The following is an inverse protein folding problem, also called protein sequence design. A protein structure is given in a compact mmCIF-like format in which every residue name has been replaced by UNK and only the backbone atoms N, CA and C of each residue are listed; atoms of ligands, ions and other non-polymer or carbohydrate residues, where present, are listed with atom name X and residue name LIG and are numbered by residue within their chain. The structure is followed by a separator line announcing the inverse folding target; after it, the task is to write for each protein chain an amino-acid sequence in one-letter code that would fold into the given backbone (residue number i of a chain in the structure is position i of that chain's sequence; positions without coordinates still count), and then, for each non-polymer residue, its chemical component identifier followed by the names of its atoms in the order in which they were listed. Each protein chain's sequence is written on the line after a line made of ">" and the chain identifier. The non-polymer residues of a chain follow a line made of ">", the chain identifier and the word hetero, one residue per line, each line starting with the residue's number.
data_IF_541836256425
#
_entry.id   IF_541836256425
#
_cell.length_a   1.000
_cell.length_b   1.000
_cell.length_c   1.000
_cell.angle_alpha   90.00
_cell.angle_beta   90.00
_cell.angle_gamma   90.00
#
_symmetry.space_group_name_H-M   'P 1'
#
loop_
_entity.id
_entity.type
_entity.pdbx_description
1 polymer ?
#
# COMPACT_ATOMS: atom_id res chain seq x y z
N UNK A 1 9.57 29.27 -7.54
CA UNK A 1 10.44 28.67 -7.15
C UNK A 1 9.88 27.48 -5.82
N UNK A 2 9.20 26.39 -6.11
CA UNK A 2 9.11 25.48 -4.78
C UNK A 2 10.70 25.02 -3.68
N UNK A 3 10.75 25.64 -2.58
CA UNK A 3 11.79 25.46 -1.72
C UNK A 3 12.34 24.09 -1.61
N UNK A 4 11.68 22.72 -2.15
CA UNK A 4 12.10 21.94 -2.25
C UNK A 4 12.41 20.93 -3.40
N UNK A 5 12.22 21.43 -4.51
CA UNK A 5 12.15 21.06 -5.77
C UNK A 5 10.80 19.77 -6.07
N UNK A 6 9.71 19.82 -5.41
CA UNK A 6 8.69 18.99 -5.69
C UNK A 6 7.40 19.87 -5.71
N UNK A 7 6.56 20.10 -7.04
CA UNK A 7 5.45 20.62 -6.68
C UNK A 7 4.17 19.74 -6.10
N UNK A 8 3.48 20.78 -5.50
CA UNK A 8 2.62 20.01 -4.48
C UNK A 8 1.64 19.11 -5.24
N UNK A 9 1.56 19.51 -6.70
CA UNK A 9 1.12 18.33 -7.41
C UNK A 9 1.36 17.13 -7.50
N UNK A 10 2.71 17.05 -7.24
CA UNK A 10 3.58 15.72 -7.48
C UNK A 10 3.49 15.10 -5.87
N UNK A 11 3.46 16.36 -5.21
CA UNK A 11 3.17 15.62 -3.52
C UNK A 11 1.80 15.11 -3.69
N UNK A 12 1.02 15.53 -4.03
CA UNK A 12 -0.26 14.91 -3.92
C UNK A 12 -0.91 13.62 -4.78
N UNK A 13 -0.30 13.39 -6.17
CA UNK A 13 0.42 12.60 -6.90
C UNK A 13 0.75 11.25 -5.97
N UNK A 14 1.89 11.05 -6.05
CA UNK A 14 2.65 10.71 -4.92
C UNK A 14 1.87 9.91 -3.67
N UNK A 15 1.17 10.90 -2.77
CA UNK A 15 0.70 10.37 -1.87
C UNK A 15 -1.03 9.62 -1.95
N UNK A 16 -1.56 9.71 -3.58
CA UNK A 16 -2.78 9.12 -3.95
C UNK A 16 -2.31 7.82 -4.25
N UNK A 17 -1.54 7.43 -5.00
CA UNK A 17 -1.10 6.31 -6.18
C UNK A 17 -1.44 5.21 -5.17
N UNK A 18 -0.42 5.11 -3.81
CA UNK A 18 -0.91 3.80 -3.02
C UNK A 18 -2.47 3.44 -2.57
N UNK A 19 -2.94 4.86 -2.64
CA UNK A 19 -4.71 4.28 -2.14
C UNK A 19 -5.08 3.81 -3.24
N UNK A 20 -4.84 4.65 -4.80
CA UNK A 20 -5.32 3.46 -5.64
C UNK A 20 -4.81 2.58 -6.34
N UNK A 21 -3.55 2.15 -6.11
CA UNK A 21 -3.81 0.79 -5.89
C UNK A 21 -3.56 -0.15 -5.37
N UNK A 22 -4.36 -0.31 -3.73
CA UNK A 22 -4.49 -1.00 -3.05
C UNK A 22 -6.19 -1.19 -3.51
N UNK A 23 -6.86 -0.02 -4.11
CA UNK A 23 -8.31 0.00 -4.44
C UNK A 23 -9.08 -0.54 -5.74
N UNK A 24 -7.49 -0.47 -6.84
CA UNK A 24 -7.63 -1.40 -7.85
C UNK A 24 -7.57 -3.08 -7.18
N UNK A 25 -6.99 -3.56 -6.42
CA UNK A 25 -6.89 -4.54 -5.65
C UNK A 25 -8.04 -5.25 -5.27
N UNK A 26 -8.53 -4.19 -4.54
CA UNK A 26 -9.57 -4.88 -3.46
C UNK A 26 -10.69 -4.47 -5.01
N UNK A 27 -10.84 -4.18 -6.10
CA UNK A 27 -11.72 -4.41 -7.14
C UNK A 27 -11.45 -5.30 -7.84
N UNK A 28 -10.13 -5.51 -8.57
CA UNK A 28 -10.49 -6.86 -9.14
C UNK A 28 -10.54 -7.87 -7.98
N UNK A 29 -10.25 -8.46 -7.14
CA UNK A 29 -10.38 -9.18 -6.03
C UNK A 29 -12.05 -9.47 -5.34
N UNK A 30 -12.91 -8.38 -5.75
CA UNK A 30 -14.13 -8.78 -5.17
C UNK A 30 -15.04 -8.62 -6.63
N UNK A 31 -13.87 -8.61 -7.84
CA UNK A 31 -14.73 -9.19 -9.02
C UNK A 31 -14.79 -10.70 -9.12
N UNK A 32 -13.54 -11.02 -8.82
CA UNK A 32 -13.06 -12.68 -9.25
C UNK A 32 -13.59 -13.54 -7.70
N UNK A 33 -13.97 -12.90 -6.67
CA UNK A 33 -14.99 -13.57 -5.55
C UNK A 33 -13.09 -13.85 -4.76
N UNK A 34 -12.14 -13.70 -4.91
CA UNK A 34 -10.88 -14.05 -4.15
C UNK A 34 -10.93 -13.96 -2.30
N UNK A 35 -10.40 -15.35 -1.83
CA UNK A 35 -10.84 -15.35 -0.27
C UNK A 35 -10.13 -14.32 0.52
N UNK A 36 -10.35 -13.70 1.32
CA UNK A 36 -10.07 -12.69 1.97
C UNK A 36 -8.63 -13.13 2.66
N UNK A 37 -7.85 -13.83 2.48
CA UNK A 37 -6.50 -13.91 2.96
C UNK A 37 -5.49 -13.61 1.81
N UNK A 38 -6.01 -14.52 0.70
CA UNK A 38 -5.23 -13.49 -0.70
C UNK A 38 -5.17 -12.58 -0.73
N UNK A 39 -6.27 -11.40 -0.86
CA UNK A 39 -7.14 -10.24 -0.82
C UNK A 39 -5.92 -9.55 0.33
N UNK A 40 -5.59 -9.78 1.45
CA UNK A 40 -4.56 -9.05 2.18
C UNK A 40 -3.42 -9.51 1.86
N UNK A 41 -2.83 -10.51 1.71
CA UNK A 41 -1.18 -10.87 1.34
C UNK A 41 -1.27 -10.14 -0.12
N UNK A 42 -1.92 -9.88 -1.19
CA UNK A 42 -1.85 -8.95 -2.49
C UNK A 42 -1.56 -7.74 -1.98
N UNK A 43 -2.60 -7.33 -1.13
CA UNK A 43 -2.67 -5.32 -0.74
C UNK A 43 -1.50 -5.66 0.40
N UNK A 44 -0.92 -6.18 0.41
CA UNK A 44 0.57 -6.35 1.13
C UNK A 44 1.83 -6.52 0.44
N UNK A 45 1.86 -7.17 -0.35
CA UNK A 45 2.82 -6.97 -2.01
C UNK A 45 2.94 -5.73 -2.67
N UNK A 46 1.62 -5.11 -2.84
CA UNK A 46 1.29 -3.61 -3.15
C UNK A 46 2.16 -2.77 -2.12
N UNK A 47 1.63 -2.55 -1.09
CA UNK A 47 2.33 -2.06 -0.25
C UNK A 47 3.96 -1.91 0.13
N UNK A 48 4.46 -3.26 0.09
CA UNK A 48 5.72 -3.08 0.03
C UNK A 48 6.47 -2.69 -1.06
N UNK A 49 5.69 -3.00 -2.32
CA UNK A 49 6.31 -2.33 -3.53
C UNK A 49 6.28 -0.82 -3.35
N UNK A 50 5.32 -0.13 -3.03
CA UNK A 50 5.23 1.29 -2.81
C UNK A 50 6.40 1.96 -1.93
N UNK A 51 6.55 1.11 -1.01
CA UNK A 51 7.46 1.42 0.33
C UNK A 51 9.00 1.35 0.00
N UNK A 52 9.40 0.32 -1.27
CA UNK A 52 10.21 0.34 -1.85
C UNK A 52 10.88 0.88 -2.60
N UNK A 53 9.17 1.61 -3.75
CA UNK A 53 9.67 3.11 -4.53
C UNK A 53 10.06 3.98 -3.95
N UNK A 54 9.37 4.59 -3.07
CA UNK A 54 9.35 5.80 -2.29
C UNK A 54 10.34 5.77 -1.29
N UNK A 55 11.68 4.65 -0.92
CA UNK A 55 12.66 4.92 -0.49
C UNK A 55 13.74 5.07 -1.20
N UNK A 56 13.37 4.44 -1.95
CA UNK A 56 14.79 3.81 -2.41
C UNK A 56 14.96 4.09 -4.38
N UNK A 57 14.29 4.18 -4.69
CA UNK A 57 14.21 4.41 -6.56
C UNK A 57 13.52 5.71 -6.80
N UNK A 58 12.68 6.41 -6.04
CA UNK A 58 12.62 8.22 -6.35
C UNK A 58 13.93 8.70 -5.89
N UNK A 59 14.39 9.26 -6.50
CA UNK A 59 16.13 10.85 -6.21
C UNK A 59 15.70 11.39 -5.12
N UNK A 60 16.67 11.79 -3.92
CA UNK A 60 16.93 12.81 -3.41
C UNK A 60 16.65 14.19 -4.37
N UNK A 61 15.93 15.39 -3.89
CA UNK A 61 14.86 15.05 -2.65
C UNK A 61 13.15 14.91 -3.08
N UNK A 62 13.10 13.86 -4.34
CA UNK A 62 11.82 14.07 -4.60
C UNK A 62 11.68 12.60 -3.57
N UNK A 63 12.34 11.67 -2.84
CA UNK A 63 11.80 10.68 -2.22
C UNK A 63 11.52 10.76 -0.74
N UNK A 64 10.10 9.87 -0.24
CA UNK A 64 9.04 10.42 0.54
C UNK A 64 9.12 9.13 1.36
N UNK A 65 10.25 9.27 2.37
CA UNK A 65 10.40 8.09 3.68
C UNK A 65 9.74 7.37 4.40
N UNK A 66 9.10 8.89 4.67
CA UNK A 66 7.87 8.88 5.90
C UNK A 66 6.56 8.39 5.37
N UNK A 67 6.31 8.30 3.81
CA UNK A 67 4.99 7.74 3.13
C UNK A 67 5.82 5.99 3.26
N UNK A 68 6.65 5.77 2.93
CA UNK A 68 7.14 4.54 2.74
C UNK A 68 7.17 3.77 4.31
N UNK A 69 8.03 4.53 5.07
CA UNK A 69 7.75 3.61 6.19
C UNK A 69 5.93 3.43 7.01
N UNK A 70 5.29 4.90 6.36
CA UNK A 70 3.72 4.22 6.68
C UNK A 70 3.16 2.79 5.70
N UNK A 71 3.54 2.68 4.58
CA UNK A 71 3.65 1.63 3.59
C UNK A 71 3.69 0.29 4.08
N UNK A 72 5.36 0.33 4.57
CA UNK A 72 5.47 -0.56 5.15
C UNK A 72 4.99 -1.28 6.91
N UNK A 73 4.90 -0.04 7.14
CA UNK A 73 3.22 -0.24 8.65
C UNK A 73 2.15 -0.94 8.05
N UNK A 74 1.62 -0.72 7.12
CA UNK A 74 0.31 -1.42 6.74
C UNK A 74 0.25 -2.36 5.94
N UNK A 75 1.96 -2.73 5.54
CA UNK A 75 2.21 -3.98 4.77
C UNK A 75 1.93 -5.25 5.75
N UNK A 76 2.83 -4.97 7.32
CA UNK A 76 3.53 -5.90 8.62
C UNK A 76 1.41 -5.67 9.19
N UNK A 77 0.73 -4.80 8.89
CA UNK A 77 -0.92 -5.18 9.18
C UNK A 77 -2.04 -5.95 8.45
N UNK A 78 -1.48 -5.77 6.92
CA UNK A 78 -2.41 -6.68 6.02
C UNK A 78 -1.53 -8.09 6.40
N UNK A 79 -0.71 -8.43 6.68
CA UNK A 79 0.49 -9.21 6.49
C UNK A 79 -0.21 -10.43 7.87
N UNK A 80 -0.48 -9.73 9.19
CA UNK A 80 -0.94 -9.85 9.93
C UNK A 80 -2.17 -10.43 9.79
N UNK A 81 -2.98 -9.69 9.70
CA UNK A 81 -4.71 -9.52 9.09
C UNK A 81 -4.42 -11.03 8.36
N UNK A 82 -4.27 -10.99 6.89
CA UNK A 82 -4.08 -11.92 6.35
C UNK A 82 -4.14 -13.44 7.02
N UNK A 83 -3.17 -13.36 7.64
CA UNK A 83 -2.31 -14.61 8.51
C UNK A 83 -3.31 -15.31 9.44
N UNK A 84 -4.00 -14.20 10.19
CA UNK A 84 -5.34 -14.56 10.82
C UNK A 84 -6.65 -14.77 10.21
N UNK A 85 -6.87 -13.95 9.03
CA UNK A 85 -8.21 -14.60 7.88
C UNK A 85 -8.06 -16.06 7.60
N UNK A 86 -6.60 -16.58 7.31
CA UNK A 86 -6.09 -17.88 6.75
C UNK A 86 -6.70 -18.95 7.90
N UNK A 87 -6.74 -18.76 9.15
CA UNK A 87 -6.69 -19.34 10.30
C UNK A 87 -8.20 -19.88 11.08
N UNK A 88 -8.82 -18.18 10.93
CA UNK A 88 -10.10 -18.22 11.12
C UNK A 88 -11.12 -17.01 10.85
N UNK A 89 -11.77 -17.28 9.96
CA UNK A 89 -12.34 -16.70 8.68
C UNK A 89 -13.38 -15.76 9.62
N UNK A 90 -13.77 -16.64 10.64
CA UNK A 90 -15.47 -15.87 11.32
C UNK A 90 -14.65 -14.49 12.22
N UNK A 91 -13.60 -14.90 12.48
CA UNK A 91 -12.51 -13.64 13.78
C UNK A 91 -12.45 -12.58 13.17
N UNK A 92 -12.23 -12.07 11.85
CA UNK A 92 -11.95 -11.02 10.98
C UNK A 92 -12.62 -10.23 10.60
N UNK A 93 -12.94 -8.75 11.31
CA UNK A 93 -14.71 -8.27 10.69
C UNK A 93 -14.43 -7.24 9.67
N UNK A 94 -14.11 -7.95 8.55
CA UNK A 94 -14.03 -7.36 6.98
C UNK A 94 -13.78 -8.00 5.76
#
# INVERSE_FOLDING_TARGET
>A
MTHTGVDVIDFLLYTIYPVIGIFIVEAICRVIKTPKWIKLWTQATVSVGFGIYYWFVLPAPQNFPLTAIVMFALALALIYQGRRAKISPDKSPY
#
